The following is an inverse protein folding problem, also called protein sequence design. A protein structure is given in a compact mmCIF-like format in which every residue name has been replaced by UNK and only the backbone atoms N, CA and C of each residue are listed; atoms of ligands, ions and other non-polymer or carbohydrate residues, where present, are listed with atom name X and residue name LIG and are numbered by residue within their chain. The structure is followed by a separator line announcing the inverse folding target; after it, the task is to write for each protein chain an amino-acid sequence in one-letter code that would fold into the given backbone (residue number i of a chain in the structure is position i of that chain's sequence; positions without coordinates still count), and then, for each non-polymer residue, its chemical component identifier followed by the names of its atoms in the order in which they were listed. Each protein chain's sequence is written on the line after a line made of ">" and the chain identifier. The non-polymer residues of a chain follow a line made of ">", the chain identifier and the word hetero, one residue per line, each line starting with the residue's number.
data_IF_027824453912
#
_entry.id   IF_027824453912
#
_cell.length_a   1.000
_cell.length_b   1.000
_cell.length_c   1.000
_cell.angle_alpha   90.00
_cell.angle_beta   90.00
_cell.angle_gamma   90.00
#
_symmetry.space_group_name_H-M   'P 1'
#
loop_
_entity.id
_entity.type
_entity.pdbx_description
1 polymer ?
#
# COMPACT_ATOMS: atom_id res chain seq x y z
N UNK A 1 8.72 1.37 -7.79
CA UNK A 1 8.95 0.47 -6.79
C UNK A 1 7.36 -0.53 -6.90
N UNK A 2 6.56 0.33 -6.87
CA UNK A 2 4.95 -0.26 -6.50
C UNK A 2 4.58 -1.13 -7.78
N UNK A 3 4.65 -0.61 -8.59
CA UNK A 3 4.53 -1.56 -10.35
C UNK A 3 5.37 -2.91 -10.44
N UNK A 4 6.77 -3.18 -9.50
CA UNK A 4 7.43 -4.53 -9.32
C UNK A 4 6.85 -5.19 -8.42
N UNK A 5 5.41 -5.04 -7.70
CA UNK A 5 5.31 -5.72 -6.54
C UNK A 5 4.29 -6.59 -7.28
N UNK A 6 4.38 -7.94 -7.20
CA UNK A 6 2.98 -8.92 -7.58
C UNK A 6 1.73 -8.16 -8.12
N UNK A 7 0.61 -8.74 -8.79
CA UNK A 7 -0.59 -8.11 -9.24
C UNK A 7 -1.70 -8.04 -8.13
N UNK A 8 -1.13 -9.37 -6.73
CA UNK A 8 -2.07 -9.59 -5.63
C UNK A 8 -1.29 -8.50 -4.12
N UNK A 9 -0.44 -8.30 -4.19
CA UNK A 9 0.61 -7.20 -3.06
C UNK A 9 0.08 -5.46 -4.06
N UNK A 10 -0.22 -5.35 -5.13
CA UNK A 10 -0.89 -4.25 -5.67
C UNK A 10 -1.80 -4.11 -5.86
N UNK A 11 -2.70 -5.04 -5.49
CA UNK A 11 -4.43 -5.09 -4.57
C UNK A 11 -4.85 -5.09 -3.68
N UNK A 12 -3.76 -5.47 -2.83
CA UNK A 12 -3.90 -5.50 -1.35
C UNK A 12 -3.46 -3.82 -0.97
N UNK A 13 -2.70 -3.52 -0.91
CA UNK A 13 -2.10 -2.16 -0.72
C UNK A 13 -3.70 -1.04 -1.54
N UNK A 14 -3.99 -0.87 -2.49
CA UNK A 14 -5.13 -0.35 -3.21
C UNK A 14 -6.47 -0.43 -2.31
N UNK A 15 -6.59 -1.90 -2.20
CA UNK A 15 -7.97 -1.76 -0.82
C UNK A 15 -7.58 -1.24 0.14
N UNK A 16 -6.30 -1.57 1.12
CA UNK A 16 -6.38 -0.73 2.20
C UNK A 16 -6.22 0.84 2.41
N UNK A 17 -5.03 1.02 1.07
CA UNK A 17 -5.73 2.57 0.93
C UNK A 17 -6.92 3.11 0.72
N UNK A 18 -7.59 2.12 -0.39
CA UNK A 18 -9.39 2.82 -0.99
C UNK A 18 -10.14 2.58 0.18
N UNK A 19 -10.14 1.74 0.97
CA UNK A 19 -11.34 1.41 2.01
C UNK A 19 -11.29 2.75 2.95
N UNK A 20 -10.33 3.88 3.04
CA UNK A 20 -10.40 5.09 3.95
C UNK A 20 -11.26 6.28 3.22
N UNK A 21 -12.47 6.22 3.98
CA UNK A 21 -13.28 7.31 3.86
C UNK A 21 -12.50 8.76 3.42
N UNK A 22 -11.82 8.82 4.77
CA UNK A 22 -11.05 10.18 4.52
C UNK A 22 -9.93 10.53 3.75
N UNK A 23 -10.07 11.63 3.05
CA UNK A 23 -8.69 12.03 2.11
C UNK A 23 -7.09 11.77 2.98
N UNK A 24 -6.86 12.65 3.76
CA UNK A 24 -6.29 12.69 4.88
C UNK A 24 -5.84 11.00 5.39
N UNK A 25 -6.52 10.31 5.87
CA UNK A 25 -6.25 8.93 6.06
C UNK A 25 -5.71 8.61 4.78
N UNK A 26 -6.54 8.25 4.13
CA UNK A 26 -5.61 7.86 2.54
C UNK A 26 -3.95 8.01 2.55
N UNK A 27 -3.88 9.79 2.42
CA UNK A 27 -2.87 10.08 2.34
C UNK A 27 -1.70 9.58 3.62
N UNK A 28 -2.12 9.48 4.82
CA UNK A 28 -1.41 8.25 5.72
C UNK A 28 -0.99 7.00 5.90
N UNK A 29 -2.30 6.68 4.88
CA UNK A 29 -1.34 5.18 4.62
C UNK A 29 -0.71 4.81 3.36
N UNK A 30 -0.83 5.66 2.63
CA UNK A 30 0.13 5.68 1.62
C UNK A 30 1.55 6.19 1.92
N UNK A 31 1.87 6.91 2.86
CA UNK A 31 3.17 7.24 3.83
C UNK A 31 3.82 6.62 4.26
N UNK A 32 2.54 5.60 5.26
CA UNK A 32 3.01 4.54 6.13
C UNK A 32 3.18 2.83 5.32
N UNK A 33 2.47 2.94 3.91
CA UNK A 33 3.01 1.97 3.00
C UNK A 33 4.14 2.09 2.03
N UNK A 34 4.76 3.50 1.75
CA UNK A 34 5.70 3.83 0.45
C UNK A 34 7.41 3.04 1.30
N UNK A 35 7.46 3.14 2.73
CA UNK A 35 9.18 2.84 2.97
C UNK A 35 8.60 0.89 3.04
N UNK A 36 7.59 -0.16 2.80
CA UNK A 36 7.35 -1.32 2.47
C UNK A 36 7.30 -1.23 1.41
N UNK A 37 6.59 -1.09 0.35
CA UNK A 37 6.84 -0.97 -1.38
C UNK A 37 7.75 -0.52 -1.47
N UNK A 38 8.55 0.13 -0.89
CA UNK A 38 9.91 0.27 -1.74
C UNK A 38 11.17 -0.61 -1.34
N UNK A 39 10.88 -1.23 -0.02
CA UNK A 39 11.54 -2.98 0.34
C UNK A 39 10.74 -4.09 -0.72
N UNK A 40 10.11 -3.69 -1.52
CA UNK A 40 9.03 -4.95 -2.31
C UNK A 40 8.30 -5.65 -1.92
N UNK A 41 8.09 -5.85 -0.17
CA UNK A 41 7.05 -6.07 0.79
C UNK A 41 5.62 -6.03 0.21
N UNK A 42 4.67 -6.87 0.66
CA UNK A 42 3.08 -6.40 0.94
C UNK A 42 3.27 -5.95 2.20
N UNK A 43 1.79 -5.59 2.23
CA UNK A 43 1.12 -5.09 3.13
C UNK A 43 0.81 -5.78 4.47
N UNK A 44 0.51 -7.52 4.21
CA UNK A 44 0.84 -8.46 5.37
C UNK A 44 2.41 -9.43 5.22
N UNK A 45 3.02 -9.51 4.48
CA UNK A 45 4.13 -9.80 4.52
C UNK A 45 4.90 -9.87 6.00
N UNK A 46 5.42 -10.60 6.70
CA UNK A 46 6.37 -11.23 7.92
C UNK A 46 7.44 -10.04 7.40
#
# INVERSE_FOLDING_TARGET
>A
AFEKLTPGRRREYNLHISGAKQAATRQDRVDKCAPRILDGKGLRDR
#
